data_IF_716861728942
#
_entry.id   IF_716861728942
#
_cell.length_a   1.000
_cell.length_b   1.000
_cell.length_c   1.000
_cell.angle_alpha   90.00
_cell.angle_beta   90.00
_cell.angle_gamma   90.00
#
_symmetry.space_group_name_H-M   'P 1'
#
loop_
_entity.id
_entity.type
_entity.pdbx_description
1 polymer ?
#
# COMPACT_ATOMS: atom_id res chain seq x y z
N UNK A 1 38.15 18.72 13.81
CA UNK A 1 36.55 19.18 14.44
C UNK A 1 35.72 19.07 13.12
N UNK A 2 34.81 18.94 13.29
CA UNK A 2 33.30 18.70 12.27
C UNK A 2 32.72 20.20 12.30
N UNK A 3 32.58 20.52 10.74
CA UNK A 3 31.90 21.40 10.79
C UNK A 3 30.60 21.49 11.30
N UNK A 4 29.81 22.69 11.61
CA UNK A 4 27.98 22.79 11.60
C UNK A 4 27.42 22.03 10.01
N UNK A 5 27.78 22.01 9.00
CA UNK A 5 27.33 21.72 7.77
C UNK A 5 27.73 20.11 7.64
N UNK A 6 28.62 19.33 8.45
CA UNK A 6 29.15 18.71 8.10
C UNK A 6 28.32 17.66 9.46
N UNK A 7 27.72 17.94 10.63
CA UNK A 7 26.59 17.55 11.60
C UNK A 7 25.73 17.55 10.85
N UNK A 8 25.28 18.50 10.01
CA UNK A 8 23.82 18.12 9.63
C UNK A 8 23.46 17.35 8.37
N UNK A 9 24.63 17.00 7.41
CA UNK A 9 24.37 15.87 6.58
C UNK A 9 24.15 14.90 7.59
N UNK A 10 25.08 14.52 8.87
CA UNK A 10 25.25 13.38 9.39
C UNK A 10 23.99 13.11 9.89
N UNK A 11 23.15 13.97 10.59
CA UNK A 11 22.25 13.69 10.41
C UNK A 11 20.67 13.69 9.59
N UNK A 12 20.90 13.99 8.41
CA UNK A 12 19.95 13.65 7.87
C UNK A 12 20.13 12.01 6.95
N UNK A 13 21.57 12.05 6.80
CA UNK A 13 21.60 10.34 6.67
C UNK A 13 21.34 9.88 7.58
N UNK A 14 21.31 9.81 9.13
CA UNK A 14 20.98 8.92 9.75
C UNK A 14 19.31 9.02 9.79
N UNK A 15 18.72 9.96 9.32
CA UNK A 15 17.04 10.13 9.41
C UNK A 15 16.99 9.00 8.21
N UNK A 16 17.59 9.42 6.82
CA UNK A 16 17.29 8.18 5.78
C UNK A 16 18.04 6.85 6.41
N UNK A 17 18.52 6.52 6.73
CA UNK A 17 18.97 5.68 7.46
C UNK A 17 17.97 4.52 7.82
N UNK A 18 17.18 5.46 9.18
CA UNK A 18 15.85 5.27 9.85
C UNK A 18 14.74 5.20 9.16
N UNK A 19 14.44 5.88 8.27
CA UNK A 19 13.55 5.31 7.08
C UNK A 19 13.44 4.35 6.50
N UNK A 20 14.89 4.21 6.04
CA UNK A 20 15.44 2.95 4.79
C UNK A 20 15.03 1.80 6.23
N UNK A 21 15.68 1.93 7.06
CA UNK A 21 14.98 0.49 8.51
C UNK A 21 13.90 0.24 8.35
N UNK A 22 12.86 1.57 8.77
CA UNK A 22 11.62 1.25 8.88
C UNK A 22 10.65 0.40 7.75
N UNK A 23 11.14 1.18 6.84
CA UNK A 23 10.70 0.89 5.34
C UNK A 23 11.10 -0.41 5.13
N UNK A 24 12.37 -1.45 5.65
CA UNK A 24 12.70 -2.57 5.29
C UNK A 24 12.07 -3.49 6.35
N UNK A 25 11.55 -3.27 7.63
CA UNK A 25 11.05 -3.50 8.72
C UNK A 25 9.78 -4.09 8.35
N UNK A 26 9.26 -2.60 8.30
CA UNK A 26 7.90 -3.34 7.98
C UNK A 26 7.88 -4.23 6.74
N UNK A 27 8.21 -3.78 5.34
CA UNK A 27 8.13 -4.91 4.36
C UNK A 27 9.20 -6.20 5.13
N UNK A 28 9.74 -6.68 5.79
CA UNK A 28 10.03 -8.03 6.11
C UNK A 28 8.86 -8.54 7.25
N UNK A 29 8.11 -7.65 7.93
CA UNK A 29 6.94 -8.13 8.51
C UNK A 29 5.94 -8.04 7.88
N UNK A 30 5.74 -7.47 6.35
CA UNK A 30 4.78 -7.67 5.32
C UNK A 30 4.65 -8.96 4.76
N UNK A 31 6.05 -9.71 4.65
CA UNK A 31 6.15 -10.90 3.72
C UNK A 31 6.16 -12.06 5.02
N UNK A 32 6.33 -11.44 6.59
CA UNK A 32 6.30 -12.74 7.34
C UNK A 32 4.74 -12.72 7.27
N UNK A 33 4.15 -11.92 7.49
CA UNK A 33 2.31 -12.55 7.79
C UNK A 33 2.31 -13.65 6.35
N UNK A 34 2.48 -13.62 5.48
CA UNK A 34 2.25 -14.73 4.57
C UNK A 34 2.71 -16.08 4.42
N UNK A 35 3.89 -16.14 5.46
CA UNK A 35 4.27 -17.99 5.80
C UNK A 35 3.56 -18.70 6.62
N UNK A 36 2.32 -18.06 7.13
CA UNK A 36 1.80 -19.10 8.52
C UNK A 36 0.27 -19.48 8.29
N UNK A 37 0.30 -20.14 7.49
CA UNK A 37 -0.99 -21.27 7.50
C UNK A 37 -1.83 -20.94 6.13
N UNK A 38 -1.84 -22.04 5.31
CA UNK A 38 -2.92 -22.94 4.92
C UNK A 38 -3.04 -23.92 3.75
N UNK A 39 -2.21 -24.95 3.78
CA UNK A 39 -2.77 -26.13 3.25
C UNK A 39 -4.02 -26.45 3.07
N UNK A 40 -4.85 -26.40 1.78
CA UNK A 40 -5.70 -27.68 1.42
C UNK A 40 -6.66 -27.00 0.21
N UNK A 41 -6.73 -27.03 -1.18
CA UNK A 41 -7.89 -27.66 -2.39
C UNK A 41 -9.22 -27.35 -2.23
N UNK A 42 -8.83 -26.58 -3.22
CA UNK A 42 -9.74 -27.01 -4.68
C UNK A 42 -10.10 -25.70 -5.93
N UNK A 43 -9.54 -26.67 -6.74
CA UNK A 43 -9.99 -26.46 -8.26
C UNK A 43 -11.15 -24.88 -8.56
N UNK A 44 -10.17 -24.13 -9.36
CA UNK A 44 -11.31 -23.30 -10.20
C UNK A 44 -10.08 -22.13 -11.13
N UNK A 45 -10.04 -22.93 -11.94
CA UNK A 45 -9.29 -22.09 -13.25
C UNK A 45 -9.40 -20.67 -13.92
N UNK A 46 -9.37 -19.69 -13.53
CA UNK A 46 -9.25 -18.22 -13.89
C UNK A 46 -8.37 -17.68 -14.49
N UNK A 47 -7.97 -17.22 -15.22
CA UNK A 47 -6.86 -17.35 -16.19
C UNK A 47 -6.41 -15.49 -15.97
N UNK A 48 -6.34 -14.94 -14.29
CA UNK A 48 -5.93 -14.11 -13.92
C UNK A 48 -4.71 -13.97 -14.58
N UNK A 49 -4.87 -12.34 -15.58
CA UNK A 49 -3.36 -12.19 -15.83
C UNK A 49 -3.02 -11.12 -14.83
N UNK A 50 -1.96 -11.84 -14.64
CA UNK A 50 -0.94 -11.35 -13.47
C UNK A 50 -0.42 -9.59 -13.87
N UNK A 51 -0.79 -8.79 -13.29
CA UNK A 51 -0.50 -7.58 -14.11
C UNK A 51 0.91 -6.85 -13.39
N UNK A 52 2.01 -7.30 -14.14
CA UNK A 52 3.50 -7.10 -13.92
C UNK A 52 3.80 -7.93 -15.19
N UNK A 53 3.59 -7.00 -15.67
CA UNK A 53 4.72 -6.61 -17.00
C UNK A 53 6.15 -5.59 -16.35
N UNK A 54 7.03 -6.03 -16.29
CA UNK A 54 7.79 -5.67 -15.53
C UNK A 54 8.12 -5.59 -14.21
N UNK A 55 7.36 -5.94 -13.52
CA UNK A 55 7.78 -6.29 -11.59
C UNK A 55 7.04 -4.87 -11.02
N UNK A 56 7.05 -3.79 -11.55
CA UNK A 56 6.16 -2.34 -10.93
C UNK A 56 4.73 -2.52 -11.65
N UNK A 57 4.12 -2.29 -10.47
CA UNK A 57 2.37 -2.13 -10.39
C UNK A 57 2.14 -0.71 -11.16
N UNK A 58 0.99 -0.97 -12.10
CA UNK A 58 0.88 -0.13 -12.92
C UNK A 58 0.31 1.31 -12.11
N UNK A 59 0.38 2.44 -12.76
CA UNK A 59 0.02 3.47 -11.97
C UNK A 59 -1.93 3.54 -11.49
N UNK A 60 -2.09 3.38 -10.17
CA UNK A 60 -3.49 3.87 -9.90
C UNK A 60 -4.15 4.65 -10.44
N UNK A 61 -3.88 5.85 -11.16
CA UNK A 61 -5.05 6.55 -12.22
C UNK A 61 -5.35 5.71 -13.10
N UNK A 62 -5.00 4.37 -13.25
CA UNK A 62 -5.93 3.62 -13.77
C UNK A 62 -6.56 2.75 -13.68
N UNK A 63 -6.68 2.26 -12.52
CA UNK A 63 -7.15 1.29 -11.86
C UNK A 63 -8.44 1.22 -11.96
N UNK A 64 -9.40 0.49 -12.30
CA UNK A 64 -11.04 0.47 -11.68
C UNK A 64 -11.35 -0.12 -10.35
N UNK A 65 -12.42 -0.35 -10.40
CA UNK A 65 -13.13 -0.87 -8.78
C UNK A 65 -12.36 -2.50 -8.64
N UNK A 66 -12.56 -3.21 -9.77
CA UNK A 66 -11.99 -4.18 -9.41
C UNK A 66 -10.56 -4.62 -8.90
N UNK A 67 -9.36 -3.28 -9.78
CA UNK A 67 -8.33 -3.31 -9.87
C UNK A 67 -7.62 -3.57 -8.04
N UNK A 68 -8.39 -2.13 -7.39
CA UNK A 68 -8.24 -1.85 -6.06
C UNK A 68 -9.07 -2.83 -5.25
N UNK A 69 -9.63 -3.90 -5.51
CA UNK A 69 -10.75 -4.80 -4.52
C UNK A 69 -9.42 -6.11 -4.53
N UNK A 70 -8.87 -6.25 -5.99
CA UNK A 70 -8.02 -7.07 -6.08
C UNK A 70 -6.39 -6.74 -4.86
N UNK A 71 -5.83 -5.80 -5.19
CA UNK A 71 -4.90 -4.85 -4.90
C UNK A 71 -5.06 -5.36 -3.03
N UNK A 72 -6.25 -4.79 -2.53
CA UNK A 72 -6.46 -4.80 -1.18
C UNK A 72 -6.42 -6.35 -0.34
N UNK A 73 -7.25 -7.01 -1.64
CA UNK A 73 -6.94 -8.75 -1.14
C UNK A 73 -5.27 -8.99 -1.30
N UNK A 74 -4.76 -9.43 -2.58
CA UNK A 74 -3.41 -9.17 -2.49
C UNK A 74 -2.44 -8.50 -1.40
N UNK A 75 -2.99 -8.32 -0.47
CA UNK A 75 -2.29 -7.53 0.18
C UNK A 75 -2.56 -7.93 2.24
N UNK A 76 -3.50 -8.90 1.62
CA UNK A 76 -3.68 -9.64 3.28
C UNK A 76 -4.99 -8.56 3.87
N UNK A 77 -5.65 -7.72 2.82
CA UNK A 77 -7.11 -7.52 3.39
C UNK A 77 -7.90 -7.51 3.29
N UNK A 78 -8.22 -8.92 2.58
CA UNK A 78 -9.25 -9.36 2.22
C UNK A 78 -11.08 -9.02 2.42
N UNK A 79 -10.88 -9.30 4.06
CA UNK A 79 -12.31 -8.68 4.66
C UNK A 79 -12.53 -7.25 3.89
N UNK A 80 -11.49 -7.02 4.11
CA UNK A 80 -12.01 -4.98 3.99
C UNK A 80 -11.92 -4.26 2.58
N UNK A 81 -11.51 -5.31 1.66
CA UNK A 81 -11.65 -4.95 -0.01
C UNK A 81 -12.78 -5.00 -0.04
N UNK A 82 -13.92 -5.87 0.40
CA UNK A 82 -15.41 -5.56 0.30
C UNK A 82 -15.85 -4.08 0.07
N UNK A 83 -15.52 -3.54 1.26
CA UNK A 83 -15.95 -2.12 1.29
C UNK A 83 -15.07 -1.13 0.33
N UNK A 84 -14.67 -1.62 -0.72
CA UNK A 84 -13.94 -0.45 -1.38
C UNK A 84 -14.86 -0.98 -2.63
N UNK A 85 -15.28 -2.47 -2.80
CA UNK A 85 -16.25 -2.27 -3.50
C UNK A 85 -17.53 -1.92 -3.55
N UNK A 86 -18.08 -1.88 -2.75
CA UNK A 86 -19.45 -1.47 -2.00
C UNK A 86 -19.19 -0.02 -2.50
N UNK A 87 -18.65 0.56 -1.84
CA UNK A 87 -18.86 2.29 -2.20
C UNK A 87 -18.00 2.65 -3.36
N UNK A 88 -17.80 1.38 -4.47
CA UNK A 88 -17.48 1.52 -6.04
C UNK A 88 -15.95 2.41 -5.82
N UNK A 89 -15.43 2.48 -5.01
CA UNK A 89 -14.00 3.03 -5.12
C UNK A 89 -13.19 2.85 -6.25
N UNK A 90 -13.07 3.44 -6.88
CA UNK A 90 -11.80 3.32 -8.17
C UNK A 90 -10.08 3.66 -7.84
N UNK A 91 -9.58 3.95 -8.81
CA UNK A 91 -7.94 4.48 -8.26
C UNK A 91 -8.28 5.40 -8.40
N UNK A 92 -9.02 6.25 -9.28
CA UNK A 92 -8.68 8.38 -9.05
C UNK A 92 -9.37 8.23 -7.41
N UNK A 93 -10.65 7.91 -7.28
CA UNK A 93 -11.23 7.98 -5.70
C UNK A 93 -10.22 7.58 -4.95
N UNK A 94 -9.85 6.44 -4.65
CA UNK A 94 -8.62 5.76 -3.87
C UNK A 94 -7.24 7.17 -3.87
N UNK A 95 -7.07 7.49 -5.02
CA UNK A 95 -5.92 8.72 -4.71
C UNK A 95 -6.16 9.77 -3.96
N UNK A 96 -7.72 10.14 -4.01
CA UNK A 96 -7.98 11.66 -3.49
C UNK A 96 -8.41 11.49 -2.01
N UNK A 97 -8.85 9.75 -1.94
CA UNK A 97 -9.46 9.61 -0.13
C UNK A 97 -8.41 9.95 0.75
N UNK A 98 -8.82 11.19 1.52
CA UNK A 98 -8.57 11.31 2.71
C UNK A 98 -8.13 10.69 4.37
N UNK A 99 -7.27 10.57 5.14
CA UNK A 99 -7.44 9.95 6.50
C UNK A 99 -8.96 9.70 6.69
N UNK A 100 -9.81 10.81 7.42
CA UNK A 100 -10.82 10.58 7.63
C UNK A 100 -11.84 9.54 6.80
N UNK A 101 -12.09 9.47 5.78
CA UNK A 101 -12.65 8.83 4.68
C UNK A 101 -12.50 7.19 4.70
N UNK A 102 -11.27 7.17 4.88
CA UNK A 102 -10.79 5.43 5.29
C UNK A 102 -11.17 5.17 6.50
N UNK A 103 -10.41 6.17 7.70
CA UNK A 103 -10.89 5.80 9.03
C UNK A 103 -12.67 5.34 9.46
N UNK A 104 -12.91 6.07 8.55
CA UNK A 104 -15.11 6.23 8.88
C UNK A 104 -15.49 6.44 7.68
N UNK A 105 -15.14 6.53 6.88
CA UNK A 105 -15.88 6.21 5.51
C UNK A 105 -16.73 5.02 4.87
N UNK A 106 -14.75 4.14 5.70
CA UNK A 106 -15.30 2.81 4.75
C UNK A 106 -16.46 1.44 5.94
N UNK A 107 -16.70 1.85 6.81
CA UNK A 107 -17.09 0.94 7.87
C UNK A 107 -16.46 0.21 8.14
N UNK A 108 -14.55 0.44 8.16
CA UNK A 108 -13.99 -0.84 8.49
C UNK A 108 -13.70 -0.40 9.80
N UNK A 109 -13.09 -1.60 10.45
CA UNK A 109 -12.73 -1.57 12.19
C UNK A 109 -11.54 -0.60 12.08
N UNK A 110 -11.86 0.47 12.92
CA UNK A 110 -10.24 0.49 13.16
C UNK A 110 -9.01 0.69 13.07
N UNK A 111 -8.66 -0.70 13.42
CA UNK A 111 -6.89 -1.15 13.50
C UNK A 111 -6.63 -1.25 12.12
N UNK A 112 -7.56 -2.40 11.41
CA UNK A 112 -7.16 -2.40 9.96
C UNK A 112 -7.27 -0.97 9.23
N UNK A 113 -8.55 0.27 9.26
CA UNK A 113 -8.17 1.00 8.72
C UNK A 113 -7.02 2.11 8.65
N UNK A 114 -6.55 2.28 9.87
CA UNK A 114 -5.39 2.50 9.95
C UNK A 114 -3.89 1.91 9.30
N UNK A 115 -3.72 1.01 9.25
CA UNK A 115 -3.13 -0.43 8.43
C UNK A 115 -3.36 0.57 6.84
N UNK A 116 -4.49 0.38 6.47
CA UNK A 116 -5.23 0.99 5.22
C UNK A 116 -3.93 2.30 4.87
N UNK A 117 -4.87 3.08 5.73
CA UNK A 117 -4.53 4.37 5.45
C UNK A 117 -3.29 4.90 4.90
N UNK A 118 -1.91 4.41 6.17
CA UNK A 118 -0.27 4.66 6.37
C UNK A 118 0.25 3.53 5.38
N UNK A 119 -0.10 2.72 5.27
CA UNK A 119 0.69 1.46 4.49
C UNK A 119 0.26 1.02 3.32
N UNK A 120 -0.79 1.71 2.71
CA UNK A 120 -1.75 1.64 1.36
C UNK A 120 -1.51 3.01 0.59
N UNK A 121 -3.07 3.22 0.80
CA UNK A 121 -3.67 4.93 0.88
C UNK A 121 -2.50 5.85 0.37
N UNK A 122 -1.99 6.25 1.22
CA UNK A 122 -1.00 7.15 1.74
C UNK A 122 0.87 7.07 0.76
N UNK A 123 1.22 5.70 0.40
CA UNK A 123 2.09 5.33 -0.22
C UNK A 123 1.68 5.56 -1.58
N UNK A 124 0.50 4.83 -2.07
CA UNK A 124 0.04 4.96 -3.49
C UNK A 124 0.19 6.36 -3.98
N UNK A 125 -0.57 7.31 -3.46
CA UNK A 125 -0.74 9.10 -3.16
C UNK A 125 0.50 9.08 -3.87
N UNK A 126 1.76 9.27 -2.91
CA UNK A 126 3.01 9.97 -2.80
C UNK A 126 3.63 9.17 -4.21
N UNK A 127 3.26 7.79 -4.28
CA UNK A 127 4.14 7.51 -5.16
C UNK A 127 3.43 8.23 -6.96
N UNK A 128 2.09 8.32 -6.99
CA UNK A 128 1.12 8.89 -8.07
C UNK A 128 1.89 10.37 -8.09
N UNK A 129 2.27 11.32 -7.45
CA UNK A 129 2.51 12.74 -7.30
C UNK A 129 4.05 12.76 -7.76
N UNK A 130 4.61 11.43 -7.75
CA UNK A 130 6.12 11.31 -7.95
C UNK A 130 6.55 11.33 -9.16
N UNK A 131 5.71 10.66 -10.12
CA UNK A 131 5.29 9.60 -11.33
C UNK A 131 5.13 11.38 -12.20
N UNK A 132 4.05 12.20 -11.94
CA UNK A 132 3.39 13.22 -12.57
C UNK A 132 4.10 14.61 -12.64
N UNK A 133 5.60 14.74 -11.64
CA UNK A 133 6.34 15.91 -11.52
C UNK A 133 7.59 15.49 -12.41
N UNK A 134 7.60 14.44 -12.94
CA UNK A 134 9.44 14.22 -13.62
C UNK A 134 8.49 14.31 -15.33
#
# INVERSE_FOLDING_TARGET
MKTPRDRDRQRERHDDGVRAAERRYLMKNYCNVTDSGMEDKANGSVDTKSPVENGQLPDPANWGVADVVNYFKATGFEEQATAFQDQEIDGKSLLLMTRNDVLTGLSIKLGPALKIYEYHVKPLQTQHLKTNAS
#
